data_IF_653387270526
#
_entry.id   IF_653387270526
#
_cell.length_a   1.000
_cell.length_b   1.000
_cell.length_c   1.000
_cell.angle_alpha   90.00
_cell.angle_beta   90.00
_cell.angle_gamma   90.00
#
_symmetry.space_group_name_H-M   'P 1'
#
loop_
_entity.id
_entity.type
_entity.pdbx_description
1 polymer ?
#
# COMPACT_ATOMS: atom_id res chain seq x y z
N UNK A 1 10.04 11.20 -14.86
CA UNK A 1 9.01 10.87 -13.57
C UNK A 1 7.58 11.09 -13.99
N UNK A 2 7.06 11.92 -14.72
CA UNK A 2 6.06 12.30 -15.03
C UNK A 2 5.09 10.69 -15.99
N UNK A 3 6.16 10.41 -16.49
CA UNK A 3 5.95 8.68 -17.48
C UNK A 3 5.33 7.67 -16.66
N UNK A 4 6.33 7.57 -15.43
CA UNK A 4 6.56 6.40 -14.19
C UNK A 4 5.25 6.65 -13.51
N UNK A 5 5.01 7.87 -13.22
CA UNK A 5 3.96 7.95 -12.53
C UNK A 5 2.40 7.78 -13.22
N UNK A 6 2.23 7.97 -14.69
CA UNK A 6 1.42 7.42 -15.53
C UNK A 6 1.15 6.07 -15.33
N UNK A 7 2.37 5.27 -15.97
CA UNK A 7 2.16 3.71 -15.56
C UNK A 7 2.11 3.10 -13.81
N UNK A 8 2.67 4.03 -12.57
CA UNK A 8 1.66 3.22 -11.98
C UNK A 8 0.35 3.74 -11.99
N UNK A 9 -0.22 4.97 -12.25
CA UNK A 9 -1.90 4.58 -12.33
C UNK A 9 -2.55 4.01 -13.51
N UNK A 10 -1.93 3.38 -14.51
CA UNK A 10 -2.06 1.96 -15.07
C UNK A 10 -1.93 0.96 -14.84
N UNK A 11 -1.12 0.74 -13.61
CA UNK A 11 -1.03 -0.71 -13.17
C UNK A 11 -2.52 -0.83 -12.30
N UNK A 12 -2.86 0.39 -10.91
CA UNK A 12 -3.98 -0.04 -10.42
C UNK A 12 -5.41 0.00 -11.26
N UNK A 13 -4.95 1.02 -12.49
CA UNK A 13 -6.18 1.30 -13.17
C UNK A 13 -6.65 -0.08 -14.11
N UNK A 14 -5.64 -0.84 -14.83
CA UNK A 14 -5.86 -1.96 -15.15
C UNK A 14 -6.88 -3.13 -14.90
N UNK A 15 -7.19 -3.46 -13.47
CA UNK A 15 -8.09 -4.63 -12.84
C UNK A 15 -8.55 -4.02 -11.89
N UNK A 16 -8.75 -2.53 -12.02
CA UNK A 16 -9.87 -2.06 -11.04
C UNK A 16 -10.55 -1.34 -11.62
N UNK A 17 -12.04 -1.01 -11.04
CA UNK A 17 -12.97 -0.04 -11.79
C UNK A 17 -12.15 1.06 -11.90
N UNK A 18 -11.74 2.02 -11.61
CA UNK A 18 -10.50 3.21 -11.07
C UNK A 18 -10.42 3.83 -12.50
N UNK A 19 -10.98 5.05 -12.55
CA UNK A 19 -10.14 6.03 -14.12
C UNK A 19 -9.34 7.40 -13.27
N UNK A 20 -8.14 7.13 -13.67
CA UNK A 20 -7.62 8.36 -13.00
C UNK A 20 -7.45 9.53 -14.28
N UNK A 21 -7.46 10.31 -13.83
CA UNK A 21 -7.68 11.56 -14.78
C UNK A 21 -7.12 12.76 -14.34
N UNK A 22 -6.21 13.83 -15.17
CA UNK A 22 -5.93 14.85 -14.33
C UNK A 22 -6.87 15.91 -14.41
N UNK A 23 -7.25 16.60 -12.92
CA UNK A 23 -8.11 17.49 -12.97
C UNK A 23 -7.44 18.33 -10.99
N UNK A 24 -7.82 19.73 -11.43
CA UNK A 24 -7.89 20.81 -10.35
C UNK A 24 -8.66 20.67 -9.64
N UNK A 25 -9.70 20.12 -9.30
CA UNK A 25 -10.81 20.27 -8.01
C UNK A 25 -10.29 20.06 -7.23
N UNK A 26 -11.40 20.24 -5.96
CA UNK A 26 -11.17 20.03 -4.66
C UNK A 26 -11.12 18.57 -4.36
N UNK A 27 -10.63 18.46 -3.38
CA UNK A 27 -10.56 16.83 -2.89
C UNK A 27 -9.79 15.90 -3.95
N UNK A 28 -9.32 16.33 -4.84
CA UNK A 28 -8.15 15.71 -6.26
C UNK A 28 -6.87 15.61 -5.42
N UNK A 29 -5.89 14.10 -5.23
CA UNK A 29 -4.52 14.23 -4.91
C UNK A 29 -3.60 15.37 -5.60
N UNK A 30 -3.20 16.26 -4.76
CA UNK A 30 -1.94 16.64 -5.48
C UNK A 30 -0.68 16.09 -5.52
N UNK A 31 -0.14 16.37 -7.13
CA UNK A 31 1.21 15.47 -7.54
C UNK A 31 2.71 16.34 -7.94
N UNK A 32 2.89 16.06 -6.95
CA UNK A 32 5.07 16.84 -7.20
C UNK A 32 5.83 15.66 -7.56
N UNK A 33 6.37 16.71 -7.91
CA UNK A 33 7.44 15.54 -8.91
C UNK A 33 9.60 16.44 -8.11
N UNK A 34 9.31 16.14 -6.88
CA UNK A 34 10.40 16.49 -6.30
C UNK A 34 11.52 15.76 -5.95
N UNK A 35 12.76 15.36 -6.62
CA UNK A 35 13.57 14.19 -6.49
C UNK A 35 14.68 14.27 -4.98
N UNK A 36 14.03 15.47 -4.48
CA UNK A 36 14.56 15.21 -3.03
C UNK A 36 13.52 15.03 -1.77
N UNK A 37 13.65 13.91 -0.94
CA UNK A 37 12.96 13.36 0.03
C UNK A 37 12.50 12.56 0.17
N UNK A 38 12.63 11.85 -1.03
CA UNK A 38 12.08 10.12 -1.73
C UNK A 38 10.52 10.15 -1.84
N UNK A 39 9.96 9.51 -2.32
CA UNK A 39 8.45 9.18 -2.23
C UNK A 39 7.14 9.02 -0.79
N UNK A 40 6.33 9.48 -1.25
CA UNK A 40 5.80 9.76 0.23
C UNK A 40 4.16 10.35 -0.12
N UNK A 41 3.38 9.78 0.21
CA UNK A 41 1.73 9.81 0.43
C UNK A 41 1.67 10.82 1.77
N UNK A 42 0.77 11.75 1.94
CA UNK A 42 0.20 12.80 2.97
C UNK A 42 -0.90 13.07 2.88
N UNK A 43 -1.92 12.63 4.32
CA UNK A 43 -3.15 13.14 3.90
C UNK A 43 -3.12 14.44 4.99
N UNK A 44 -3.15 15.32 4.81
CA UNK A 44 -3.84 17.05 5.73
C UNK A 44 -5.46 17.59 5.69
N UNK A 45 -5.25 18.45 6.46
CA UNK A 45 -6.75 19.23 6.77
C UNK A 45 -6.73 19.99 5.12
N UNK A 46 -6.04 20.14 4.60
CA UNK A 46 -5.96 21.04 3.11
C UNK A 46 -6.12 19.64 1.91
N UNK A 47 -6.37 18.31 2.14
CA UNK A 47 -6.05 17.60 0.77
C UNK A 47 -5.27 16.20 1.20
N UNK A 48 -5.09 16.01 0.57
CA UNK A 48 -4.04 14.86 -0.42
C UNK A 48 -3.02 15.03 -0.84
N UNK A 49 -1.53 14.69 -0.77
CA UNK A 49 -0.74 15.29 -1.75
C UNK A 49 0.16 13.79 -1.64
N UNK A 50 0.94 14.02 -2.98
CA UNK A 50 2.06 12.83 -3.29
C UNK A 50 3.30 13.00 -3.98
N UNK A 51 4.38 13.31 -2.87
CA UNK A 51 5.03 13.08 -3.92
C UNK A 51 6.13 11.69 -4.85
N UNK A 52 6.12 12.03 -6.72
CA UNK A 52 6.22 10.90 -7.12
C UNK A 52 7.77 11.33 -8.03
N UNK A 53 8.35 12.29 -7.55
CA UNK A 53 9.85 12.33 -7.87
C UNK A 53 10.97 11.88 -7.62
N UNK A 54 10.43 10.74 -6.65
CA UNK A 54 11.76 9.57 -6.41
C UNK A 54 12.24 8.36 -7.22
N UNK A 55 11.52 8.48 -8.80
CA UNK A 55 12.25 7.81 -9.67
C UNK A 55 12.25 6.56 -9.69
N UNK A 56 11.25 5.33 -8.55
CA UNK A 56 11.04 4.06 -8.78
C UNK A 56 9.49 4.27 -8.79
N UNK A 57 9.72 3.38 -9.92
CA UNK A 57 7.58 3.15 -10.15
C UNK A 57 7.24 2.10 -9.18
N UNK A 58 7.73 1.45 -8.68
CA UNK A 58 7.53 0.25 -7.39
C UNK A 58 6.62 1.39 -5.90
N UNK A 59 7.98 2.15 -5.77
CA UNK A 59 7.47 3.20 -4.38
C UNK A 59 6.26 4.06 -5.39
N UNK A 60 6.48 4.17 -6.28
CA UNK A 60 5.33 5.56 -6.45
C UNK A 60 3.57 4.72 -6.56
N UNK A 61 3.95 3.47 -7.01
CA UNK A 61 2.40 2.90 -7.16
C UNK A 61 2.44 1.98 -5.85
N UNK A 62 2.89 2.06 -4.65
CA UNK A 62 2.68 2.08 -3.33
C UNK A 62 2.43 3.25 -2.73
N UNK A 63 2.48 4.78 -3.24
CA UNK A 63 2.21 5.94 -2.73
C UNK A 63 0.94 5.91 -2.96
N UNK A 64 0.08 5.65 -4.48
CA UNK A 64 -0.52 5.34 -5.11
C UNK A 64 -1.48 4.82 -4.02
N UNK A 65 -1.50 3.17 -3.99
CA UNK A 65 -1.79 2.47 -2.65
C UNK A 65 -2.20 3.46 -1.49
N UNK A 66 -1.35 4.17 -0.93
CA UNK A 66 -2.04 5.16 0.21
C UNK A 66 -3.28 6.02 -0.17
N UNK A 67 -3.22 6.72 -1.39
CA UNK A 67 -4.02 7.45 -2.04
C UNK A 67 -5.43 7.13 -2.32
N UNK A 68 -5.15 5.68 -2.79
CA UNK A 68 -6.28 4.82 -2.52
C UNK A 68 -6.92 4.32 -1.23
N UNK A 69 -6.66 4.53 0.09
CA UNK A 69 -7.14 4.23 1.22
C UNK A 69 -6.46 3.10 1.95
N UNK A 70 -5.34 2.45 1.11
CA UNK A 70 -4.63 1.50 1.79
C UNK A 70 -3.29 1.81 2.70
N UNK A 71 -3.49 1.18 3.79
CA UNK A 71 -2.74 1.46 5.01
C UNK A 71 -1.35 0.06 4.38
N UNK A 72 -0.08 0.35 5.49
CA UNK A 72 0.63 -0.74 5.15
C UNK A 72 0.38 -1.74 5.81
N UNK A 73 0.95 -2.84 5.03
CA UNK A 73 0.41 -4.49 5.79
C UNK A 73 0.81 -4.79 7.20
N UNK A 74 1.47 -4.74 7.51
CA UNK A 74 2.93 -4.78 8.52
C UNK A 74 1.56 -4.04 9.71
N UNK A 75 0.84 -2.77 9.25
CA UNK A 75 -0.50 -2.30 10.36
C UNK A 75 -1.30 -3.00 10.68
N UNK A 76 -1.88 -3.99 9.76
CA UNK A 76 -3.29 -4.66 9.79
C UNK A 76 -3.67 -4.90 11.02
N UNK A 77 -4.45 -4.62 11.57
CA UNK A 77 -5.42 -5.44 13.17
C UNK A 77 -5.04 -6.62 13.32
N UNK A 78 -4.89 -7.45 12.68
CA UNK A 78 -4.92 -8.65 12.62
C UNK A 78 -3.33 -9.37 12.50
N UNK A 79 -1.80 -8.32 12.26
CA UNK A 79 -0.79 -8.63 11.68
C UNK A 79 -0.26 -9.61 12.88
N UNK A 80 -0.54 -9.42 13.92
CA UNK A 80 0.36 -10.85 14.75
C UNK A 80 0.10 -11.65 15.21
N UNK A 81 -0.76 -12.00 14.08
CA UNK A 81 -0.86 -13.14 13.78
C UNK A 81 0.17 -13.87 12.32
N UNK A 82 0.74 -13.01 12.20
CA UNK A 82 1.72 -13.18 10.40
C UNK A 82 2.95 -12.87 10.99
N UNK A 83 3.36 -11.76 11.78
CA UNK A 83 4.58 -11.24 12.06
C UNK A 83 4.93 -10.71 13.22
N UNK A 84 6.42 -11.00 13.84
CA UNK A 84 6.43 -10.54 15.49
C UNK A 84 7.25 -9.06 15.43
N UNK A 85 6.80 -7.84 16.16
CA UNK A 85 8.00 -6.80 15.75
C UNK A 85 8.66 -6.97 17.29
N UNK A 86 9.97 -6.93 16.83
CA UNK A 86 11.20 -6.50 17.61
C UNK A 86 11.54 -5.08 18.28
N UNK A 87 10.27 -4.43 19.02
CA UNK A 87 10.59 -3.59 19.30
C UNK A 87 12.05 -3.24 20.14
N UNK A 88 12.92 -3.62 20.63
CA UNK A 88 14.05 -2.96 20.44
C UNK A 88 15.46 -3.17 19.48
N UNK A 89 14.66 -3.55 18.14
CA UNK A 89 15.65 -3.24 16.77
C UNK A 89 14.58 -2.17 16.32
N UNK A 90 13.14 -1.79 16.69
CA UNK A 90 12.56 -0.25 16.68
C UNK A 90 13.41 0.41 17.17
N UNK A 91 13.55 0.58 18.30
CA UNK A 91 14.41 1.50 18.94
C UNK A 91 15.85 1.92 18.62
N UNK A 92 16.41 0.72 17.89
CA UNK A 92 17.60 0.69 17.47
C UNK A 92 17.76 1.98 16.60
N UNK A 93 16.61 1.20 15.33
CA UNK A 93 16.78 2.10 14.25
C UNK A 93 16.39 3.40 14.73
N UNK A 94 15.55 3.66 15.39
CA UNK A 94 15.22 4.88 15.48
C UNK A 94 16.25 6.21 16.32
N UNK A 95 17.50 5.49 16.62
CA UNK A 95 18.16 6.21 17.01
C UNK A 95 19.35 6.36 15.92
N UNK A 96 19.91 5.45 15.49
CA UNK A 96 20.22 5.40 14.04
C UNK A 96 19.55 6.69 12.97
N UNK A 97 18.77 6.88 12.75
CA UNK A 97 18.23 7.49 11.98
C UNK A 97 17.66 9.08 12.89
N UNK A 98 17.84 9.13 13.99
CA UNK A 98 17.17 10.59 14.86
C UNK A 98 18.52 11.14 14.11
N UNK A 99 20.01 11.17 14.38
CA UNK A 99 21.04 12.06 13.90
C UNK A 99 20.58 12.60 12.73
N UNK A 100 19.36 12.44 11.88
CA UNK A 100 19.62 12.94 10.26
C UNK A 100 18.34 13.31 10.57
N UNK A 101 17.25 13.67 11.55
CA UNK A 101 16.27 13.83 11.44
C UNK A 101 15.75 14.48 13.34
N UNK A 102 16.40 15.74 13.42
CA UNK A 102 16.31 16.38 14.76
C UNK A 102 15.34 17.00 14.96
N UNK A 103 14.37 17.00 16.38
CA UNK A 103 13.05 16.85 16.60
C UNK A 103 12.32 15.73 16.32
N UNK A 104 12.58 14.32 16.12
CA UNK A 104 11.56 13.15 16.00
C UNK A 104 11.83 12.54 17.16
N UNK A 105 10.81 12.29 17.75
CA UNK A 105 10.37 11.53 18.85
C UNK A 105 9.80 10.41 18.59
N UNK A 106 11.12 9.73 19.59
CA UNK A 106 10.77 8.04 19.34
C UNK A 106 9.49 7.54 19.49
N UNK A 107 8.41 7.74 20.15
CA UNK A 107 6.94 7.12 20.37
C UNK A 107 6.18 8.10 18.59
N UNK A 108 7.14 8.75 17.69
CA UNK A 108 6.12 9.01 16.51
C UNK A 108 7.03 7.74 16.09
N UNK A 109 8.14 7.60 16.12
CA UNK A 109 8.76 6.41 15.18
C UNK A 109 8.15 4.71 15.69
N UNK A 110 8.27 4.53 16.82
CA UNK A 110 7.46 3.62 17.07
C UNK A 110 5.57 3.41 16.83
N UNK A 111 5.22 4.35 16.20
CA UNK A 111 3.62 4.91 15.75
C UNK A 111 3.96 4.14 14.53
N UNK A 112 5.41 4.19 13.93
CA UNK A 112 4.91 3.37 12.53
C UNK A 112 4.91 1.79 12.25
N UNK A 113 5.05 0.75 13.62
CA UNK A 113 5.00 0.13 13.77
C UNK A 113 4.04 -0.34 14.56
N UNK A 114 3.36 0.45 14.94
CA UNK A 114 2.03 0.12 15.80
C UNK A 114 0.98 -0.55 14.94
N UNK A 115 -0.21 -1.52 15.40
CA UNK A 115 -1.24 -2.49 14.59
C UNK A 115 -2.44 -0.71 14.66
N UNK A 116 -2.55 -1.08 13.59
CA UNK A 116 -4.19 -0.57 13.15
C UNK A 116 -5.36 -0.72 14.00
N UNK A 117 -6.10 -0.16 14.52
CA UNK A 117 -7.10 -0.45 15.04
C UNK A 117 -8.13 -1.08 14.14
N UNK A 118 -9.46 -1.73 14.21
CA UNK A 118 -10.82 -2.15 13.23
C UNK A 118 -11.48 -1.02 12.44
N UNK A 119 -11.21 -0.06 13.22
CA UNK A 119 -11.53 1.17 12.38
C UNK A 119 -10.61 1.99 11.83
N UNK A 120 -9.39 1.79 12.16
CA UNK A 120 -8.52 2.49 11.08
C UNK A 120 -8.34 2.17 10.28
N UNK A 121 -8.47 0.37 10.10
CA UNK A 121 -7.68 -0.59 9.13
C UNK A 121 -8.81 -1.50 8.69
N UNK A 122 -10.08 -1.29 7.53
CA UNK A 122 -11.08 -2.41 7.16
C UNK A 122 -10.06 -2.92 6.31
N UNK A 123 -9.86 -4.47 6.35
CA UNK A 123 -9.18 -5.46 5.46
C UNK A 123 -10.37 -6.16 4.50
N UNK A 124 -11.73 -5.72 4.46
CA UNK A 124 -12.51 -6.40 3.62
C UNK A 124 -12.72 -7.89 3.92
N UNK A 125 -12.17 -8.60 4.85
CA UNK A 125 -11.68 -9.95 4.70
C UNK A 125 -10.66 -10.49 3.93
N UNK A 126 -9.88 -9.63 3.49
CA UNK A 126 -9.40 -10.38 2.58
C UNK A 126 -7.82 -10.28 3.48
N UNK A 127 -7.12 -11.78 3.08
CA UNK A 127 -6.13 -12.67 3.65
C UNK A 127 -4.88 -11.49 4.01
N UNK A 128 -4.09 -11.86 4.76
CA UNK A 128 -2.68 -11.22 4.89
C UNK A 128 -2.05 -11.55 3.98
N UNK A 129 -1.49 -10.63 3.27
CA UNK A 129 -0.51 -11.16 1.95
C UNK A 129 0.87 -10.08 2.71
N UNK A 130 1.81 -11.49 2.85
CA UNK A 130 3.13 -10.54 2.59
C UNK A 130 3.68 -10.31 1.51
N UNK A 131 3.22 -10.44 0.14
CA UNK A 131 3.91 -10.06 -0.80
C UNK A 131 3.12 -8.78 -1.05
N UNK A 132 2.44 -8.07 -0.59
CA UNK A 132 1.78 -7.18 -0.71
C UNK A 132 2.58 -5.94 -0.98
N UNK A 133 2.51 -4.86 -1.68
CA UNK A 133 2.71 -3.72 -2.41
C UNK A 133 3.02 -2.75 -0.72
N UNK A 134 2.02 -2.81 -0.08
CA UNK A 134 2.20 -2.34 1.09
C UNK A 134 2.61 -2.74 2.20
N UNK A 135 3.57 -3.93 1.68
CA UNK A 135 3.92 -4.82 2.84
C UNK A 135 5.67 -3.87 2.89
N UNK A 136 6.08 -3.34 4.60
CA UNK A 136 7.37 -3.26 4.51
C UNK A 136 8.42 -4.30 4.38
N UNK A 137 9.40 -4.25 3.48
CA UNK A 137 10.66 -5.00 3.94
C UNK A 137 11.39 -4.68 5.13
N UNK A 138 12.71 -5.51 5.21
CA UNK A 138 13.25 -6.13 6.19
C UNK A 138 14.64 -5.83 6.12
N UNK A 139 14.99 -5.23 7.04
CA UNK A 139 17.22 -5.46 6.53
C UNK A 139 17.50 -6.60 7.05
N UNK A 140 18.48 -7.49 6.38
CA UNK A 140 19.21 -8.78 6.30
C UNK A 140 20.12 -9.00 8.22
N UNK A 141 19.97 -7.47 8.77
CA UNK A 141 20.38 -8.03 10.25
C UNK A 141 20.11 -6.58 10.81
N UNK A 142 19.21 -7.38 12.26
CA UNK A 142 19.12 -6.68 12.99
C UNK A 142 17.62 -5.44 12.55
N UNK A 143 16.10 -6.59 12.03
CA UNK A 143 14.93 -6.30 11.15
C UNK A 143 14.36 -6.05 12.51
N UNK A 144 13.36 -4.78 11.96
CA UNK A 144 12.30 -4.08 13.02
C UNK A 144 11.25 -5.27 13.26
N UNK A 145 11.22 -5.59 12.43
CA UNK A 145 10.22 -7.22 12.29
C UNK A 145 10.40 -8.45 11.54
N UNK A 146 9.83 -9.54 11.95
CA UNK A 146 9.53 -10.88 11.02
C UNK A 146 8.76 -11.39 10.86
N UNK A 147 8.93 -12.47 9.88
CA UNK A 147 7.93 -13.45 9.37
C UNK A 147 7.75 -14.36 10.42
N UNK A 148 6.56 -14.85 10.75
CA UNK A 148 6.06 -15.67 11.46
C UNK A 148 6.54 -17.22 10.90
N UNK A 149 6.14 -17.03 9.43
CA UNK A 149 6.56 -18.31 8.85
C UNK A 149 7.55 -17.83 8.00
N UNK A 150 8.55 -18.47 7.96
CA UNK A 150 10.24 -18.25 7.41
C UNK A 150 10.42 -18.62 5.89
N UNK A 151 9.26 -19.14 5.64
CA UNK A 151 8.69 -19.27 3.88
C UNK A 151 8.79 -18.02 3.37
N UNK A 152 8.07 -16.69 4.13
CA UNK A 152 7.65 -15.87 3.49
C UNK A 152 9.00 -14.81 4.04
N UNK A 153 10.02 -14.96 4.59
CA UNK A 153 10.91 -13.96 4.86
C UNK A 153 11.52 -13.48 3.63
N UNK A 154 11.73 -13.98 2.59
CA UNK A 154 11.99 -12.83 1.20
C UNK A 154 10.35 -12.41 0.05
N UNK A 155 9.70 -12.94 1.08
CA UNK A 155 8.38 -12.37 -0.08
C UNK A 155 7.94 -11.04 0.07
N UNK A 156 8.28 -10.69 2.03
CA UNK A 156 7.86 -9.07 1.95
C UNK A 156 8.52 -8.14 1.70
N UNK A 157 8.06 -6.47 1.43
CA UNK A 157 8.90 -5.78 0.90
C UNK A 157 8.81 -5.37 -0.79
N UNK A 158 7.64 -6.52 -1.27
CA UNK A 158 7.34 -6.30 -3.09
C UNK A 158 7.45 -5.06 -3.26
N UNK A 159 7.98 -4.95 -4.66
CA UNK A 159 7.52 -3.69 -5.23
C UNK A 159 6.49 -3.53 -6.14
N UNK A 160 5.99 -5.00 -5.77
CA UNK A 160 4.51 -5.30 -6.83
C UNK A 160 3.22 -5.33 -6.60
N UNK A 161 1.92 -4.68 -6.92
CA UNK A 161 0.64 -4.78 -6.74
C UNK A 161 0.53 -6.40 -6.61
N UNK A 162 -0.40 -6.69 -5.25
CA UNK A 162 -0.09 -7.96 -4.85
C UNK A 162 -1.95 -8.31 -5.32
N UNK A 163 -1.90 -10.05 -5.56
CA UNK A 163 -4.05 -9.70 -6.21
C UNK A 163 -4.64 -9.54 -4.76
N UNK A 164 -4.03 -9.36 -3.73
CA UNK A 164 -4.92 -8.76 -2.24
C UNK A 164 -4.89 -7.36 -2.38
N UNK A 165 -3.48 -6.80 -2.78
CA UNK A 165 -3.98 -5.10 -3.04
C UNK A 165 -5.15 -4.69 -3.75
N UNK A 166 -5.25 -5.47 -5.28
CA UNK A 166 -6.18 -5.29 -6.18
C UNK A 166 -7.76 -5.73 -5.86
N UNK A 167 -7.38 -6.43 -4.94
CA UNK A 167 -8.94 -7.32 -4.21
C UNK A 167 -9.80 -6.27 -3.30
N UNK A 168 -8.95 -5.69 -2.25
CA UNK A 168 -8.91 -4.38 -1.58
C UNK A 168 -9.73 -3.25 -1.89
N UNK A 169 -9.15 -2.73 -2.87
CA UNK A 169 -8.90 -1.50 -3.83
C UNK A 169 -10.68 -2.49 -4.55
N UNK A 170 -10.84 -3.11 -5.06
CA UNK A 170 -11.70 -2.90 -5.68
C UNK A 170 -12.86 -3.64 -4.63
N UNK A 171 -12.66 -3.90 -3.55
CA UNK A 171 -13.96 -3.99 -2.65
C UNK A 171 -14.33 -2.76 -1.97
N UNK A 172 -13.56 -1.96 -1.77
CA UNK A 172 -13.35 -0.35 -1.13
C UNK A 172 -14.46 0.57 -1.71
N UNK A 173 -14.18 0.35 -3.37
CA UNK A 173 -14.49 0.83 -4.51
C UNK A 173 -15.80 0.25 -5.56
N UNK A 174 -16.34 -1.06 -4.33
CA UNK A 174 -16.84 -1.56 -5.25
C UNK A 174 -17.33 -1.90 -6.60
N UNK A 175 -15.96 -2.25 -7.10
CA UNK A 175 -15.68 -2.39 -8.42
C UNK A 175 -16.08 -3.83 -8.86
N UNK A 176 -16.29 -4.67 -7.76
CA UNK A 176 -17.12 -6.00 -8.18
C UNK A 176 -19.09 -5.75 -8.43
N UNK A 177 -19.44 -4.95 -8.60
CA UNK A 177 -20.66 -4.80 -8.95
C UNK A 177 -20.88 -4.56 -10.41
N UNK A 178 -19.93 -3.48 -10.93
CA UNK A 178 -20.02 -3.24 -12.18
C UNK A 178 -19.86 -4.46 -13.46
N UNK A 179 -19.95 -6.05 -12.95
CA UNK A 179 -19.91 -6.80 -13.77
C UNK A 179 -21.19 -7.56 -13.78
N UNK A 180 -21.92 -7.19 -12.64
CA UNK A 180 -22.84 -8.28 -12.16
C UNK A 180 -24.15 -8.34 -13.23
N UNK A 181 -24.15 -7.30 -14.14
CA UNK A 181 -25.36 -7.55 -14.97
C UNK A 181 -24.89 -8.21 -17.00
N UNK A 182 -23.61 -8.26 -16.46
CA UNK A 182 -22.61 -8.69 -18.01
C UNK A 182 -22.40 -10.46 -17.80
N UNK A 183 -23.17 -11.09 -16.90
CA UNK A 183 -22.89 -12.61 -17.07
C UNK A 183 -21.74 -12.78 -16.99
N UNK A 184 -20.73 -12.64 -15.64
CA UNK A 184 -19.34 -12.94 -16.29
C UNK A 184 -18.76 -13.79 -15.55
N UNK A 185 -17.85 -15.22 -15.87
CA UNK A 185 -17.12 -15.78 -15.23
C UNK A 185 -17.32 -16.23 -14.45
N UNK A 186 -17.27 -17.40 -13.35
CA UNK A 186 -16.81 -17.65 -12.27
C UNK A 186 -15.59 -17.84 -11.93
N UNK A 187 -14.90 -17.23 -11.39
CA UNK A 187 -13.40 -16.85 -10.98
C UNK A 187 -12.73 -18.23 -9.95
N UNK A 188 -11.79 -18.86 -10.28
CA UNK A 188 -11.20 -19.56 -9.42
C UNK A 188 -10.27 -18.86 -8.54
N UNK A 189 -10.22 -19.83 -7.19
CA UNK A 189 -9.04 -19.56 -6.36
C UNK A 189 -9.46 -17.73 -5.41
N UNK A 190 -10.87 -17.73 -5.54
CA UNK A 190 -11.00 -16.16 -4.71
C UNK A 190 -11.05 -15.15 -5.89
N UNK A 191 -10.37 -15.70 -6.99
CA UNK A 191 -10.66 -14.04 -8.05
C UNK A 191 -11.63 -13.67 -8.18
N UNK A 192 -12.03 -12.61 -9.24
CA UNK A 192 -13.07 -12.09 -9.27
C UNK A 192 -13.07 -11.62 -10.59
N UNK A 193 -13.96 -11.47 -11.35
CA UNK A 193 -14.49 -10.65 -12.55
C UNK A 193 -13.98 -9.18 -12.51
N UNK A 194 -12.73 -9.23 -14.21
CA UNK A 194 -12.70 -7.80 -14.03
C UNK A 194 -13.31 -6.95 -14.43
N UNK A 195 -13.55 -6.04 -13.83
CA UNK A 195 -14.39 -4.47 -13.90
C UNK A 195 -13.77 -3.95 -15.76
N UNK A 196 -12.84 -3.90 -15.74
CA UNK A 196 -12.59 -3.09 -17.19
C UNK A 196 -12.90 -4.31 -18.27
N UNK A 197 -13.24 -5.29 -18.09
CA UNK A 197 -13.57 -6.70 -19.22
C UNK A 197 -14.04 -7.90 -18.60
N UNK A 198 -15.05 -7.51 -18.21
CA UNK A 198 -16.15 -8.47 -17.68
C UNK A 198 -15.78 -9.93 -18.26
N UNK A 199 -15.68 -10.30 -19.04
CA UNK A 199 -15.42 -11.81 -19.89
C UNK A 199 -13.72 -12.07 -19.09
N UNK A 200 -12.86 -11.42 -18.29
CA UNK A 200 -11.90 -12.10 -17.68
C UNK A 200 -12.13 -11.94 -16.04
N UNK A 201 -11.14 -13.20 -15.41
CA UNK A 201 -11.12 -12.93 -14.46
C UNK A 201 -9.81 -12.68 -13.71
N UNK A 202 -9.39 -11.38 -13.02
CA UNK A 202 -8.33 -11.28 -11.65
C UNK A 202 -8.22 -12.06 -11.33
#
# INVERSE_FOLDING_TARGET
MQLMFMSATQAWAKDTCLTFKNNHSVGSVQVGFFSRGGCYHQTHSRGSWLNAGCGQLGQITHELGHALGLGHTHNRHDRDNYIVVDWGNVDRGFYDIARMNPGMKLEVYRNQYRPMTTQENDNYDVPYDYGSIMHYGVPPRNPAMATIDQNYYRTIGSGLISFADLLMVNKHFQCEDVCKSQNPPECDRGGFPNPKNCQTCN
#
